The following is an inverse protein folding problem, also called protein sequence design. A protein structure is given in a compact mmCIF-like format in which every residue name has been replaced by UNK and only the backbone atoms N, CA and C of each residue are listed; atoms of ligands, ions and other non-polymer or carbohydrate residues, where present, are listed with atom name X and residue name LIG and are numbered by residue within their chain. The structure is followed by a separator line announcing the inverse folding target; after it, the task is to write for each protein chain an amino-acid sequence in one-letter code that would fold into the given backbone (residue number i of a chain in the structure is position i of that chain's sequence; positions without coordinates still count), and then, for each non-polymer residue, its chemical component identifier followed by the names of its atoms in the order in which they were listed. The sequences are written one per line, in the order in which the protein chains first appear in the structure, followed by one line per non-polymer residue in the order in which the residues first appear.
data_IF_714360586734
#
_entry.id   IF_714360586734
#
_cell.length_a   1.000
_cell.length_b   1.000
_cell.length_c   1.000
_cell.angle_alpha   90.00
_cell.angle_beta   90.00
_cell.angle_gamma   90.00
#
_symmetry.space_group_name_H-M   'P 1'
#
loop_
_entity.id
_entity.type
_entity.pdbx_description
1 polymer ?
#
# COMPACT_ATOMS: atom_id res chain seq x y z
N UNK A 1 63.28 -15.21 -0.70
CA UNK A 1 62.09 -14.83 -0.39
C UNK A 1 61.28 -14.51 -0.41
N UNK A 2 60.67 -14.54 -1.17
CA UNK A 2 59.87 -14.15 -1.38
C UNK A 2 58.61 -13.79 -1.43
N UNK A 3 58.55 -13.60 -1.40
CA UNK A 3 58.08 -13.49 -1.86
C UNK A 3 56.53 -13.11 -1.89
N UNK A 4 56.05 -12.76 -1.85
CA UNK A 4 55.19 -12.00 -1.84
C UNK A 4 54.49 -12.30 -2.29
N UNK A 5 53.26 -11.93 -2.35
CA UNK A 5 52.73 -12.39 -3.03
C UNK A 5 51.63 -11.02 -3.04
N UNK A 6 51.00 -11.32 -3.12
CA UNK A 6 50.44 -10.47 -3.77
C UNK A 6 48.95 -10.41 -3.92
N UNK A 7 48.39 -10.35 -3.73
CA UNK A 7 47.21 -10.01 -3.77
C UNK A 7 46.47 -9.08 -4.15
N UNK A 8 45.65 -9.14 -4.39
CA UNK A 8 44.90 -8.51 -5.43
C UNK A 8 43.82 -8.11 -5.38
N UNK A 9 42.84 -7.36 -4.98
CA UNK A 9 41.97 -6.67 -5.00
C UNK A 9 41.08 -6.48 -5.98
N UNK A 10 41.34 -7.32 -6.91
CA UNK A 10 39.74 -8.19 -8.10
C UNK A 10 37.99 -7.89 -7.22
N UNK A 11 38.28 -8.25 -6.97
CA UNK A 11 36.72 -8.34 -6.26
C UNK A 11 35.94 -7.18 -6.21
N UNK A 12 37.09 -6.42 -5.77
CA UNK A 12 36.55 -5.42 -5.38
C UNK A 12 35.69 -4.54 -6.80
N UNK A 13 36.51 -4.78 -7.79
CA UNK A 13 35.71 -4.00 -8.90
C UNK A 13 34.75 -4.64 -10.04
N UNK A 14 34.51 -5.92 -9.26
CA UNK A 14 33.17 -6.73 -10.11
C UNK A 14 31.95 -6.11 -8.79
N UNK A 15 32.14 -5.93 -7.85
CA UNK A 15 30.93 -5.44 -7.22
C UNK A 15 30.41 -4.05 -8.20
N UNK A 16 31.36 -3.20 -7.81
CA UNK A 16 30.85 -2.09 -8.50
C UNK A 16 30.22 -2.29 -9.85
N UNK A 17 30.44 -2.64 -10.23
CA UNK A 17 29.93 -2.79 -11.82
C UNK A 17 28.44 -3.58 -11.79
N UNK A 18 28.66 -4.21 -10.82
CA UNK A 18 26.71 -4.61 -10.40
C UNK A 18 25.76 -3.99 -10.14
N UNK A 19 26.59 -2.56 -9.46
CA UNK A 19 25.82 -1.78 -8.56
C UNK A 19 25.54 -1.06 -9.97
N UNK A 20 26.42 -0.77 -10.80
CA UNK A 20 25.89 0.18 -11.78
C UNK A 20 24.86 -0.41 -13.07
N UNK A 21 24.65 -1.55 -13.14
CA UNK A 21 24.18 -2.31 -13.81
C UNK A 21 22.50 -2.35 -13.13
N UNK A 22 22.69 -2.57 -11.80
CA UNK A 22 20.93 -2.27 -11.49
C UNK A 22 20.80 -0.79 -11.85
N UNK A 23 21.72 0.06 -11.59
CA UNK A 23 20.50 1.32 -11.32
C UNK A 23 20.41 1.76 -13.44
N UNK A 24 21.26 0.96 -13.69
CA UNK A 24 20.49 1.58 -15.58
C UNK A 24 19.39 0.47 -15.50
N UNK A 25 18.74 -0.06 -14.81
CA UNK A 25 17.78 -0.69 -15.11
C UNK A 25 16.45 0.41 -14.77
N UNK A 26 16.74 1.00 -13.65
CA UNK A 26 15.58 1.86 -13.28
C UNK A 26 15.28 2.73 -14.02
N UNK A 27 15.16 3.01 -15.37
CA UNK A 27 14.90 4.15 -16.35
C UNK A 27 13.09 4.34 -16.03
N UNK A 28 12.85 5.10 -15.96
CA UNK A 28 11.22 5.69 -15.46
C UNK A 28 10.46 5.48 -14.64
N UNK A 29 10.97 5.02 -13.55
CA UNK A 29 10.75 4.62 -12.16
C UNK A 29 9.50 4.40 -12.22
N UNK A 30 8.75 4.27 -11.38
CA UNK A 30 7.47 3.59 -10.83
C UNK A 30 6.42 4.67 -11.31
N UNK A 31 5.20 4.15 -11.40
CA UNK A 31 4.01 4.87 -12.30
C UNK A 31 3.32 5.56 -11.50
N UNK A 32 2.05 6.77 -11.80
CA UNK A 32 1.61 7.21 -11.02
C UNK A 32 0.58 5.93 -10.16
N UNK A 33 0.20 5.09 -10.45
CA UNK A 33 -0.56 4.13 -10.05
C UNK A 33 0.27 3.35 -8.98
N UNK A 34 1.43 2.55 -9.39
CA UNK A 34 2.11 2.44 -8.00
C UNK A 34 2.51 3.21 -7.40
N UNK A 35 3.01 4.56 -7.49
CA UNK A 35 3.33 5.22 -6.58
C UNK A 35 2.08 5.41 -5.36
N UNK A 36 0.67 5.48 -5.92
CA UNK A 36 -0.62 6.05 -4.92
C UNK A 36 -0.62 4.47 -4.37
N UNK A 37 -0.53 3.62 -4.77
CA UNK A 37 -0.93 1.98 -4.31
C UNK A 37 0.16 1.87 -2.90
N UNK A 38 1.32 2.57 -3.69
CA UNK A 38 2.39 2.72 -2.05
C UNK A 38 2.19 3.40 -1.34
N UNK A 39 2.08 4.40 -1.43
CA UNK A 39 1.18 5.71 -0.38
C UNK A 39 0.57 5.20 0.33
N UNK A 40 -0.96 4.47 -0.23
CA UNK A 40 -1.99 3.75 0.27
C UNK A 40 -1.52 2.67 1.07
N UNK A 41 -0.64 1.68 1.11
CA UNK A 41 -0.24 0.73 1.85
C UNK A 41 0.42 1.17 2.70
N UNK A 42 1.22 2.47 2.47
CA UNK A 42 2.39 2.57 3.86
C UNK A 42 1.54 3.20 5.03
N UNK A 43 0.41 4.12 3.96
CA UNK A 43 -0.77 4.87 5.42
C UNK A 43 -1.16 4.15 6.05
N UNK A 44 -1.78 2.82 5.07
CA UNK A 44 -2.54 2.09 6.25
C UNK A 44 -2.04 0.78 7.06
N UNK A 45 -0.64 0.43 6.72
CA UNK A 45 0.33 -0.50 7.53
C UNK A 45 0.72 0.48 8.62
N UNK A 46 0.58 1.87 8.67
CA UNK A 46 1.34 2.77 9.93
C UNK A 46 0.18 2.81 11.13
N UNK A 47 -1.39 2.19 10.86
CA UNK A 47 -2.65 2.33 11.62
C UNK A 47 -2.44 1.10 12.75
N UNK A 48 -2.30 1.58 13.98
CA UNK A 48 -2.37 0.90 14.87
C UNK A 48 -3.26 -0.53 14.97
N UNK A 49 -3.29 -1.81 14.72
CA UNK A 49 -4.54 -3.03 14.48
C UNK A 49 -3.97 -3.42 13.33
N UNK A 50 -3.36 -2.68 12.20
CA UNK A 50 -3.44 -3.34 11.04
C UNK A 50 -1.39 -3.57 10.69
N UNK A 51 -1.35 -5.35 10.50
CA UNK A 51 -0.47 -5.80 10.70
C UNK A 51 0.02 -5.51 8.55
N UNK A 52 -0.43 -5.91 8.07
CA UNK A 52 -0.46 -5.86 6.53
C UNK A 52 -1.25 -5.27 5.87
N UNK A 53 -0.78 -4.52 5.08
CA UNK A 53 -1.72 -3.80 4.09
C UNK A 53 -1.31 -4.11 2.70
N UNK A 54 -2.20 -4.65 1.47
CA UNK A 54 -2.03 -4.70 0.13
C UNK A 54 -2.79 -3.46 -0.42
N UNK A 55 -2.24 -2.80 -1.15
CA UNK A 55 -3.34 -2.57 -2.02
C UNK A 55 -2.71 -2.23 -3.85
N UNK A 56 -3.99 -2.60 -4.73
CA UNK A 56 -3.73 -2.91 -6.01
C UNK A 56 -4.43 -1.49 -6.75
N UNK A 57 -3.55 -0.27 -7.28
CA UNK A 57 -4.22 0.37 -7.82
C UNK A 57 -4.04 0.44 -9.90
N UNK A 58 -5.37 0.82 -10.46
CA UNK A 58 -5.10 0.37 -11.80
C UNK A 58 -5.54 1.43 -12.17
N UNK A 59 -5.07 2.47 -13.28
CA UNK A 59 -5.80 3.21 -13.68
C UNK A 59 -5.27 3.19 -15.13
N UNK A 60 -6.45 3.69 -15.83
CA UNK A 60 -6.73 3.03 -17.54
C UNK A 60 -7.60 4.38 -18.22
N UNK A 61 -7.96 3.80 -19.18
CA UNK A 61 -8.85 4.97 -20.02
C UNK A 61 -10.32 4.20 -19.50
N UNK A 62 -10.69 3.84 -18.94
CA UNK A 62 -11.39 3.60 -18.29
C UNK A 62 -12.29 4.08 -16.74
N UNK A 63 -10.95 4.34 -16.26
CA UNK A 63 -10.83 5.05 -15.10
C UNK A 63 -9.69 4.88 -13.57
N UNK A 64 -9.94 4.79 -12.41
CA UNK A 64 -9.41 4.48 -11.75
C UNK A 64 -9.86 3.23 -10.57
N UNK A 65 -9.15 2.44 -10.33
CA UNK A 65 -9.98 1.20 -9.38
C UNK A 65 -8.70 0.98 -8.55
N UNK A 66 -9.66 1.53 -7.49
CA UNK A 66 -8.13 0.72 -6.35
C UNK A 66 -9.12 -0.36 -5.20
N UNK A 67 -8.00 -1.42 -4.77
CA UNK A 67 -8.60 -2.13 -4.07
C UNK A 67 -7.51 -2.61 -3.10
N UNK A 68 -7.98 -2.62 -1.69
CA UNK A 68 -7.16 -2.36 -0.67
C UNK A 68 -7.41 -3.96 0.18
N UNK A 69 -6.95 -4.61 0.62
CA UNK A 69 -6.84 -6.14 1.73
C UNK A 69 -6.09 -5.58 2.80
N UNK A 70 -6.38 -5.47 3.45
CA UNK A 70 -5.47 -5.34 5.17
C UNK A 70 -5.64 -6.56 6.08
N UNK A 71 -4.86 -6.87 6.55
CA UNK A 71 -4.93 -7.81 7.56
C UNK A 71 -4.38 -6.91 9.04
N UNK A 72 -5.60 -7.45 9.98
CA UNK A 72 -5.52 -6.97 11.16
C UNK A 72 -4.25 -7.83 12.04
N UNK A 73 -4.08 -7.35 13.13
CA UNK A 73 -3.24 -8.34 13.82
C UNK A 73 -4.27 -8.91 15.14
N UNK A 74 -5.74 -9.19 14.96
CA UNK A 74 -6.12 -10.02 15.79
C UNK A 74 -7.68 -10.54 15.37
N UNK A 75 -7.97 -11.07 15.91
CA UNK A 75 -9.93 -11.60 15.01
C UNK A 75 -11.03 -11.62 15.48
N UNK A 76 -10.54 -10.24 16.35
CA UNK A 76 -11.71 -9.79 17.29
C UNK A 76 -12.52 -8.57 15.90
N UNK A 77 -13.54 -8.67 15.90
CA UNK A 77 -14.77 -8.02 15.26
C UNK A 77 -14.75 -6.00 15.48
N UNK A 78 -14.86 -5.98 16.34
CA UNK A 78 -14.59 -4.48 16.85
C UNK A 78 -13.32 -3.84 16.96
N UNK A 79 -12.30 -4.87 17.27
CA UNK A 79 -10.63 -4.57 17.10
C UNK A 79 -10.47 -4.15 15.69
N UNK A 80 -11.17 -5.36 14.45
CA UNK A 80 -10.61 -5.11 13.04
C UNK A 80 -11.34 -3.87 12.95
N UNK A 81 -12.92 -3.70 13.25
CA UNK A 81 -13.82 -2.34 12.63
C UNK A 81 -12.87 -1.08 13.39
N UNK A 82 -12.44 -0.90 14.14
CA UNK A 82 -11.64 0.28 14.97
C UNK A 82 -10.78 0.43 14.02
N UNK A 83 -9.49 -0.74 13.29
CA UNK A 83 -8.49 -0.44 12.37
C UNK A 83 -8.76 0.26 11.22
N UNK A 84 -9.38 -0.33 10.85
CA UNK A 84 -10.37 0.22 9.41
C UNK A 84 -11.12 1.13 9.14
N UNK A 85 -11.59 1.64 10.38
CA UNK A 85 -12.00 3.08 10.60
C UNK A 85 -11.09 3.95 11.15
N UNK A 86 -9.99 3.77 11.33
CA UNK A 86 -9.11 4.91 11.36
C UNK A 86 -7.80 4.90 10.14
N UNK A 87 -8.03 3.15 9.00
CA UNK A 87 -6.78 3.68 8.08
C UNK A 87 -7.76 4.16 6.63
N UNK A 88 -8.96 4.19 6.99
CA UNK A 88 -9.64 4.83 5.85
C UNK A 88 -9.41 6.38 5.43
N UNK A 89 -9.41 6.90 6.44
CA UNK A 89 -8.77 8.25 6.17
C UNK A 89 -7.46 8.34 5.38
N UNK A 90 -6.59 7.68 6.69
CA UNK A 90 -5.05 7.87 6.11
C UNK A 90 -5.56 7.43 4.61
N UNK A 91 -5.97 6.43 4.19
CA UNK A 91 -5.38 6.06 2.92
C UNK A 91 -6.50 7.00 1.92
N UNK A 92 -7.52 6.83 1.93
CA UNK A 92 -8.06 8.59 1.41
C UNK A 92 -7.44 10.06 1.27
N UNK A 93 -6.79 9.99 2.00
CA UNK A 93 -6.31 11.31 2.25
C UNK A 93 -5.11 11.17 0.94
N UNK A 94 -4.79 10.37 0.70
CA UNK A 94 -3.86 9.64 -0.77
C UNK A 94 -4.85 9.67 -2.10
N UNK A 95 -5.47 10.31 -1.99
CA UNK A 95 -6.16 9.88 -3.68
C UNK A 95 -6.81 11.60 -3.70
N UNK A 96 -6.32 12.53 -2.85
CA UNK A 96 -7.43 14.15 -3.46
C UNK A 96 -7.11 14.57 -4.81
N UNK A 97 -6.20 14.07 -5.43
CA UNK A 97 -5.88 14.35 -6.73
C UNK A 97 -6.68 13.82 -7.92
N UNK A 98 -7.61 12.57 -7.55
CA UNK A 98 -8.39 11.27 -8.09
C UNK A 98 -9.57 12.48 -7.86
N UNK A 99 -10.08 12.61 -9.29
CA UNK A 99 -11.45 13.26 -9.74
C UNK A 99 -12.77 11.99 -9.59
N UNK A 100 -12.38 11.28 -9.52
CA UNK A 100 -13.05 10.25 -9.94
C UNK A 100 -12.49 8.77 -9.32
N UNK A 101 -13.31 7.54 -9.16
CA UNK A 101 -12.35 6.37 -9.15
C UNK A 101 -13.89 5.31 -8.40
N UNK A 102 -13.07 4.59 -8.12
CA UNK A 102 -13.49 3.25 -7.57
C UNK A 102 -13.25 2.64 -6.67
N UNK A 103 -13.40 2.86 -5.80
CA UNK A 103 -12.60 2.28 -4.04
C UNK A 103 -13.53 0.71 -3.49
N UNK A 104 -12.66 -0.26 -2.77
CA UNK A 104 -12.93 -1.18 -2.16
C UNK A 104 -11.80 -1.75 -1.58
N UNK A 105 -12.16 -1.96 -0.02
CA UNK A 105 -11.57 -2.32 1.00
C UNK A 105 -12.33 -2.94 1.79
N UNK A 106 -11.08 -4.22 2.46
CA UNK A 106 -11.87 -4.80 3.51
C UNK A 106 -10.84 -5.31 4.56
N UNK A 107 -10.65 -5.38 5.76
CA UNK A 107 -10.09 -6.14 6.66
C UNK A 107 -10.36 -7.29 7.31
N UNK A 108 -8.90 -8.12 7.50
CA UNK A 108 -9.29 -9.38 7.39
C UNK A 108 -8.47 -10.21 8.79
N UNK A 109 -8.68 -10.81 9.49
CA UNK A 109 -8.04 -11.55 10.44
C UNK A 109 -6.83 -12.12 10.19
N UNK A 110 -6.04 -12.34 10.87
CA UNK A 110 -4.88 -13.15 10.20
C UNK A 110 -4.88 -14.25 9.49
N UNK A 111 -5.84 -15.07 10.16
CA UNK A 111 -5.93 -16.63 9.93
C UNK A 111 -7.47 -16.34 8.42
N UNK A 112 -7.73 -15.30 7.99
CA UNK A 112 -8.71 -15.06 6.88
C UNK A 112 -10.65 -15.42 7.65
N UNK A 113 -10.61 -15.80 8.69
CA UNK A 113 -11.83 -16.46 9.28
C UNK A 113 -12.68 -15.00 9.50
N UNK A 114 -12.35 -13.78 9.93
CA UNK A 114 -13.42 -12.92 10.35
C UNK A 114 -12.55 -11.78 9.23
N UNK A 115 -13.85 -10.66 8.51
CA UNK A 115 -13.46 -9.99 7.97
C UNK A 115 -14.41 -8.87 8.11
N UNK A 116 -13.80 -7.50 7.75
CA UNK A 116 -15.16 -6.28 8.28
C UNK A 116 -14.66 -5.48 6.69
N UNK A 117 -15.92 -5.14 6.34
CA UNK A 117 -15.54 -3.93 5.33
C UNK A 117 -16.29 -2.70 6.04
N UNK A 118 -16.41 -1.70 4.94
CA UNK A 118 -16.82 -0.05 5.20
C UNK A 118 -18.22 -0.06 4.99
N UNK A 119 -19.31 -1.17 5.35
CA UNK A 119 -20.50 -1.38 5.46
C UNK A 119 -20.67 -1.81 6.87
N UNK A 120 -19.86 -2.49 7.06
CA UNK A 120 -19.68 -2.50 9.04
C UNK A 120 -19.56 -1.40 9.98
N UNK A 121 -18.58 -0.28 9.37
CA UNK A 121 -18.95 1.18 10.14
C UNK A 121 -19.97 2.20 9.51
N UNK A 122 -20.72 1.74 8.76
CA UNK A 122 -22.07 2.31 8.64
C UNK A 122 -22.01 3.32 7.07
N UNK A 123 -21.27 2.76 6.71
CA UNK A 123 -20.91 3.35 5.32
C UNK A 123 -21.75 2.37 4.13
N UNK A 124 -22.92 3.40 3.87
CA UNK A 124 -24.11 2.69 2.73
C UNK A 124 -23.97 3.56 1.43
N UNK A 125 -22.80 3.72 1.04
CA UNK A 125 -22.40 4.15 -0.36
C UNK A 125 -22.16 3.48 -0.66
N UNK A 126 -22.39 2.93 -2.31
CA UNK A 126 -21.41 2.02 -2.89
C UNK A 126 -19.90 2.16 -3.16
N UNK A 127 -19.21 1.97 -4.34
CA UNK A 127 -17.78 1.81 -4.76
C UNK A 127 -17.19 2.95 -5.00
N UNK A 128 -18.15 4.19 -5.13
CA UNK A 128 -17.38 6.09 -5.60
C UNK A 128 -16.55 6.28 -4.30
N UNK A 129 -15.10 6.49 -4.92
CA UNK A 129 -14.17 6.99 -4.37
C UNK A 129 -14.07 8.83 -3.75
N UNK A 130 -15.35 9.15 -4.68
CA UNK A 130 -15.52 9.97 -3.96
C UNK A 130 -16.41 10.52 -2.95
N UNK A 131 -17.22 9.34 -2.83
CA UNK A 131 -18.29 8.76 -2.08
C UNK A 131 -17.52 8.30 -0.33
N UNK A 132 -16.42 7.70 -0.84
CA UNK A 132 -15.76 7.54 0.16
C UNK A 132 -15.03 8.18 0.97
N UNK A 133 -14.50 9.21 0.20
CA UNK A 133 -13.68 10.41 0.60
C UNK A 133 -14.74 11.39 1.85
N UNK A 134 -15.80 11.70 0.70
CA UNK A 134 -16.75 12.07 1.46
C UNK A 134 -17.45 11.79 3.13
N UNK A 135 -17.51 10.40 2.84
CA UNK A 135 -18.18 9.80 3.94
C UNK A 135 -17.20 9.80 5.58
N UNK A 136 -16.05 9.55 5.01
CA UNK A 136 -14.72 9.01 6.13
C UNK A 136 -13.42 10.63 6.30
N UNK A 137 -13.44 11.27 5.29
CA UNK A 137 -12.75 12.45 5.50
C UNK A 137 -13.34 13.62 6.22
N UNK A 138 -14.47 13.69 5.92
CA UNK A 138 -15.56 14.62 6.28
C UNK A 138 -16.04 14.63 7.78
N UNK A 139 -15.95 13.46 8.51
CA UNK A 139 -16.42 13.24 9.60
C UNK A 139 -15.65 13.55 10.70
N UNK A 140 -16.62 14.11 11.85
CA UNK A 140 -16.35 14.98 13.19
C UNK A 140 -15.37 14.19 14.00
#
# INVERSE_FOLDING_TARGET
MTLKKLPKPVPALIIMMLILGITACGVGGPSKAERLGKDMQDAAASVPGVKDAQVHVNMNTSGNFITAKLTGTGSEHAALAQALEEALPAMLEKTTDLDSGSFSVSIFSPDDSVSVGAGDLGYAGGTSLVDFREYFLNRP
#
